data_IF_989516215749
#
_entry.id   IF_989516215749
#
_cell.length_a   1.000
_cell.length_b   1.000
_cell.length_c   1.000
_cell.angle_alpha   90.00
_cell.angle_beta   90.00
_cell.angle_gamma   90.00
#
_symmetry.space_group_name_H-M   'P 1'
#
loop_
_entity.id
_entity.type
_entity.pdbx_description
1 polymer ?
#
# COMPACT_ATOMS: atom_id res chain seq x y z
N UNK A 1 -39.67 -17.72 -9.96
CA UNK A 1 -38.77 -16.79 -9.63
C UNK A 1 -37.27 -17.13 -10.27
N UNK A 2 -36.34 -16.03 -11.22
CA UNK A 2 -35.60 -16.31 -11.27
C UNK A 2 -34.37 -16.08 -10.49
N UNK A 3 -33.64 -16.63 -9.89
CA UNK A 3 -32.52 -16.51 -9.13
C UNK A 3 -31.47 -15.95 -9.26
N UNK A 4 -31.03 -15.40 -8.51
CA UNK A 4 -29.63 -14.52 -9.09
C UNK A 4 -28.28 -14.79 -7.70
N UNK A 5 -27.20 -14.83 -8.51
CA UNK A 5 -26.05 -14.73 -7.80
C UNK A 5 -24.98 -14.13 -8.60
N UNK A 6 -24.23 -13.33 -7.51
CA UNK A 6 -23.44 -12.40 -7.48
C UNK A 6 -22.20 -12.44 -6.45
N UNK A 7 -21.28 -11.75 -7.08
CA UNK A 7 -20.17 -11.18 -5.67
C UNK A 7 -20.37 -10.36 -5.06
N UNK A 8 -19.91 -9.79 -4.20
CA UNK A 8 -19.50 -8.58 -3.96
C UNK A 8 -18.63 -8.13 -3.08
N UNK A 9 -17.76 -7.52 -2.63
CA UNK A 9 -17.12 -6.84 -1.84
C UNK A 9 -17.83 -6.38 -0.42
N UNK A 10 -17.91 -6.21 0.40
CA UNK A 10 -18.37 -5.07 1.90
C UNK A 10 -17.69 -3.78 1.62
N UNK A 11 -16.18 -3.74 1.40
CA UNK A 11 -15.12 -2.75 1.07
C UNK A 11 -16.04 -1.27 0.42
N UNK A 12 -15.77 -1.78 -1.08
CA UNK A 12 -15.73 -0.36 -2.29
C UNK A 12 -17.40 -0.38 -2.67
N UNK A 13 -18.47 -1.48 -2.17
CA UNK A 13 -19.65 -1.75 -2.46
C UNK A 13 -19.84 -2.14 -4.02
N UNK A 14 -18.51 -2.86 -4.09
CA UNK A 14 -18.26 -3.16 -5.76
C UNK A 14 -19.16 -4.53 -5.76
N UNK A 15 -19.96 -4.48 -7.39
CA UNK A 15 -21.07 -6.23 -7.15
C UNK A 15 -20.53 -6.66 -8.48
N UNK A 16 -20.56 -8.14 -8.92
CA UNK A 16 -20.49 -8.05 -10.34
C UNK A 16 -22.18 -7.82 -10.97
N UNK A 17 -22.04 -8.03 -12.24
CA UNK A 17 -23.72 -8.13 -12.90
C UNK A 17 -23.78 -9.73 -12.29
N UNK A 18 -25.16 -9.11 -11.92
CA UNK A 18 -26.05 -10.81 -11.55
C UNK A 18 -26.21 -11.90 -12.55
N UNK A 19 -25.68 -12.78 -12.40
CA UNK A 19 -25.89 -14.48 -13.44
C UNK A 19 -27.72 -14.70 -12.87
N UNK A 20 -28.47 -13.87 -13.88
CA UNK A 20 -29.80 -14.48 -14.04
C UNK A 20 -30.17 -15.97 -15.00
N UNK A 21 -30.31 -16.88 -14.49
CA UNK A 21 -30.25 -17.89 -15.37
C UNK A 21 -31.41 -19.22 -14.39
N UNK A 22 -32.13 -19.93 -15.34
CA UNK A 22 -32.49 -21.06 -14.32
C UNK A 22 -31.27 -22.22 -14.48
N UNK A 23 -30.88 -22.25 -15.43
CA UNK A 23 -29.61 -23.04 -15.56
C UNK A 23 -28.80 -22.39 -16.34
N UNK A 24 -26.95 -22.39 -15.58
CA UNK A 24 -26.01 -21.48 -16.55
C UNK A 24 -24.95 -22.56 -16.75
N UNK A 25 -24.37 -22.62 -17.67
CA UNK A 25 -22.77 -23.36 -17.24
C UNK A 25 -22.11 -22.38 -16.50
N UNK A 26 -20.68 -22.54 -16.19
CA UNK A 26 -19.87 -21.94 -15.25
C UNK A 26 -19.46 -20.76 -15.99
N UNK A 27 -19.52 -20.09 -14.99
CA UNK A 27 -19.23 -18.40 -15.66
C UNK A 27 -18.37 -17.81 -14.50
N UNK A 28 -17.08 -16.72 -14.97
CA UNK A 28 -16.29 -16.16 -14.37
C UNK A 28 -16.95 -15.11 -14.26
N UNK A 29 -17.23 -14.54 -12.73
CA UNK A 29 -17.47 -13.44 -12.47
C UNK A 29 -16.43 -12.68 -11.40
N UNK A 30 -15.73 -11.13 -12.12
CA UNK A 30 -15.01 -10.55 -11.81
C UNK A 30 -15.25 -9.35 -10.54
N UNK A 31 -14.59 -9.20 -9.47
CA UNK A 31 -14.79 -7.83 -8.90
C UNK A 31 -13.90 -7.01 -8.14
N UNK A 32 -13.53 -6.01 -8.96
CA UNK A 32 -12.32 -4.99 -8.36
C UNK A 32 -12.65 -3.89 -7.48
N UNK A 33 -12.08 -3.75 -6.16
CA UNK A 33 -12.20 -2.93 -5.44
C UNK A 33 -10.61 -2.54 -4.86
N UNK A 34 -11.13 -1.29 -4.45
CA UNK A 34 -10.04 -0.78 -3.60
C UNK A 34 -9.95 -1.02 -1.94
N UNK A 35 -9.00 -1.62 -1.58
CA UNK A 35 -9.15 -1.88 -0.19
C UNK A 35 -8.76 -0.63 1.05
N UNK A 36 -8.11 0.20 0.30
CA UNK A 36 -7.42 1.73 1.24
C UNK A 36 -6.67 0.95 2.19
N UNK A 37 -7.23 1.82 2.99
CA UNK A 37 -6.26 1.12 4.31
C UNK A 37 -6.76 0.29 5.18
N UNK A 38 -7.27 -0.83 4.75
CA UNK A 38 -8.05 -1.93 4.95
C UNK A 38 -6.98 -2.73 5.19
N UNK A 39 -6.97 -3.98 5.98
CA UNK A 39 -5.82 -5.19 6.22
C UNK A 39 -6.76 -6.13 6.23
N UNK A 40 -8.24 -6.31 6.14
CA UNK A 40 -9.52 -7.29 5.99
C UNK A 40 -10.51 -7.04 5.13
N UNK A 41 -10.88 -7.74 4.72
CA UNK A 41 -12.00 -7.42 3.71
C UNK A 41 -12.98 -8.80 3.89
N UNK A 42 -14.44 -8.47 3.09
CA UNK A 42 -14.83 -9.38 3.46
C UNK A 42 -15.52 -9.32 1.99
N UNK A 43 -15.75 -11.05 1.23
CA UNK A 43 -15.85 -11.37 0.31
C UNK A 43 -17.29 -12.37 -0.04
N UNK A 44 -18.28 -11.93 -0.27
CA UNK A 44 -19.61 -12.56 0.09
C UNK A 44 -20.20 -12.66 -1.61
N UNK A 45 -20.03 -14.28 -1.57
CA UNK A 45 -21.19 -15.42 -2.23
C UNK A 45 -22.75 -15.21 -2.38
N UNK A 46 -23.80 -14.50 -2.96
CA UNK A 46 -24.93 -13.85 -2.81
C UNK A 46 -25.37 -14.77 -4.03
N UNK A 47 -26.21 -15.16 -3.34
CA UNK A 47 -27.72 -16.42 -3.72
C UNK A 47 -28.83 -15.00 -3.11
N UNK A 48 -29.87 -15.25 -4.55
CA UNK A 48 -30.64 -14.48 -3.75
C UNK A 48 -32.57 -15.17 -4.76
N UNK A 49 -32.78 -15.36 -4.23
CA UNK A 49 -34.55 -16.17 -4.43
C UNK A 49 -34.25 -17.99 -4.00
N UNK A 50 -35.02 -18.55 -4.41
CA UNK A 50 -35.19 -20.10 -4.72
C UNK A 50 -34.28 -20.46 -5.83
N UNK A 51 -33.53 -22.00 -5.16
CA UNK A 51 -32.88 -22.51 -5.67
C UNK A 51 -30.97 -22.41 -5.39
N UNK A 52 -30.16 -23.03 -6.08
CA UNK A 52 -29.09 -23.28 -5.26
C UNK A 52 -27.78 -22.55 -6.67
N UNK A 53 -27.05 -22.46 -5.96
CA UNK A 53 -25.68 -21.42 -6.60
C UNK A 53 -24.57 -22.39 -6.16
N UNK A 54 -23.46 -22.19 -6.88
CA UNK A 54 -22.54 -23.45 -7.01
C UNK A 54 -21.02 -22.14 -7.35
N UNK A 55 -20.48 -21.94 -6.17
CA UNK A 55 -19.24 -21.37 -6.26
C UNK A 55 -17.44 -22.17 -6.41
N UNK A 56 -17.12 -22.15 -7.27
CA UNK A 56 -15.61 -22.96 -7.36
C UNK A 56 -14.56 -22.00 -7.67
N UNK A 57 -13.19 -22.26 -7.58
CA UNK A 57 -11.98 -21.31 -7.65
C UNK A 57 -12.05 -19.92 -7.44
N UNK A 58 -12.76 -19.68 -6.22
CA UNK A 58 -12.68 -18.20 -5.63
C UNK A 58 -11.10 -18.31 -5.31
N UNK A 59 -10.65 -17.02 -6.36
CA UNK A 59 -9.28 -16.10 -6.00
C UNK A 59 -9.52 -15.05 -5.63
N UNK A 60 -8.64 -14.31 -4.68
CA UNK A 60 -8.05 -13.09 -4.59
C UNK A 60 -6.73 -12.83 -4.33
N UNK A 61 -6.61 -11.91 -5.23
CA UNK A 61 -5.43 -11.45 -6.17
C UNK A 61 -5.07 -9.83 -6.13
N UNK A 62 -4.29 -9.30 -5.76
CA UNK A 62 -3.50 -8.21 -5.80
C UNK A 62 -3.90 -7.74 -7.15
N UNK A 63 -4.28 -6.14 -7.80
CA UNK A 63 -4.33 -5.74 -8.92
C UNK A 63 -3.09 -5.26 -9.28
N UNK A 64 -2.11 -5.01 -9.83
CA UNK A 64 -1.33 -4.12 -10.59
C UNK A 64 -2.17 -3.41 -11.66
N UNK A 65 -2.03 -2.22 -11.38
CA UNK A 65 -2.69 -1.18 -12.45
C UNK A 65 -2.01 -1.49 -14.23
N UNK A 66 -2.52 -1.99 -15.01
CA UNK A 66 -2.06 -1.99 -16.58
C UNK A 66 -1.08 -0.87 -16.65
N UNK A 67 0.54 -1.39 -16.54
CA UNK A 67 1.56 -0.37 -16.50
C UNK A 67 2.43 -0.04 -15.39
N UNK A 68 2.20 -0.88 -14.33
CA UNK A 68 2.89 -0.80 -13.26
C UNK A 68 3.70 -2.38 -12.93
N UNK A 69 4.88 -2.10 -12.70
CA UNK A 69 5.52 -3.54 -12.49
C UNK A 69 5.21 -3.97 -11.11
N UNK A 70 5.01 -5.51 -11.20
CA UNK A 70 4.81 -5.78 -9.92
C UNK A 70 6.39 -5.71 -8.48
N UNK A 71 5.63 -4.92 -7.85
CA UNK A 71 6.58 -4.49 -6.68
C UNK A 71 7.86 -5.49 -6.04
N UNK A 72 8.49 -5.37 -6.59
CA UNK A 72 10.01 -6.41 -5.54
C UNK A 72 10.24 -5.65 -4.84
N UNK A 73 11.40 -6.65 -4.38
CA UNK A 73 12.49 -6.33 -3.36
C UNK A 73 13.02 -5.10 -3.65
N UNK A 74 13.23 -4.02 -2.53
CA UNK A 74 13.56 -2.89 -2.80
C UNK A 74 15.59 -2.96 -3.00
N UNK A 75 15.49 -1.71 -3.88
CA UNK A 75 17.50 -1.66 -4.48
C UNK A 75 17.51 -0.59 -3.77
N UNK A 76 18.69 -0.74 -2.66
CA UNK A 76 19.24 0.44 -2.05
C UNK A 76 19.68 1.53 -2.72
N UNK A 77 20.51 1.05 -4.25
CA UNK A 77 20.99 1.84 -5.06
C UNK A 77 20.01 2.63 -5.10
N UNK A 78 18.81 2.62 -6.20
CA UNK A 78 18.25 3.00 -6.43
C UNK A 78 17.19 3.99 -5.87
N UNK A 79 17.49 3.60 -3.99
CA UNK A 79 16.76 3.87 -2.87
C UNK A 79 17.77 4.91 -2.81
N UNK A 80 18.74 5.05 -2.84
CA UNK A 80 19.87 6.06 -2.80
C UNK A 80 19.59 7.45 -3.31
N UNK A 81 19.19 6.73 -4.55
CA UNK A 81 19.32 7.80 -5.89
C UNK A 81 18.01 8.47 -5.27
N UNK A 82 17.01 7.95 -4.93
CA UNK A 82 15.12 8.92 -5.01
C UNK A 82 15.72 9.60 -3.67
N UNK A 83 16.23 9.32 -2.67
CA UNK A 83 16.55 9.62 -1.25
C UNK A 83 17.19 11.34 -1.57
N UNK A 84 18.49 11.25 -2.68
CA UNK A 84 18.82 12.65 -3.09
C UNK A 84 18.67 13.56 -4.25
N UNK A 85 17.47 12.80 -5.20
CA UNK A 85 17.54 13.43 -6.36
C UNK A 85 16.04 13.34 -6.56
N UNK A 86 14.84 12.28 -5.59
CA UNK A 86 13.69 12.73 -6.47
C UNK A 86 13.30 13.82 -6.34
N UNK A 87 12.59 14.49 -7.15
CA UNK A 87 12.20 16.25 -7.60
C UNK A 87 11.13 16.55 -6.71
N UNK A 88 10.42 15.57 -5.96
CA UNK A 88 9.12 15.72 -5.12
C UNK A 88 9.58 15.14 -3.75
N UNK A 89 9.53 14.15 -3.62
CA UNK A 89 9.96 13.50 -2.57
C UNK A 89 10.91 14.37 -1.88
N UNK A 90 12.43 14.86 -2.30
CA UNK A 90 12.93 15.82 -1.75
C UNK A 90 13.55 14.87 -0.50
N UNK A 91 14.02 14.17 0.40
CA UNK A 91 14.61 13.59 1.84
C UNK A 91 15.46 14.50 2.19
N UNK A 92 16.74 14.60 1.23
CA UNK A 92 17.40 15.39 1.86
C UNK A 92 17.70 16.78 2.24
N UNK A 93 16.11 17.33 1.54
CA UNK A 93 16.01 18.69 1.90
C UNK A 93 15.59 18.90 3.36
N UNK A 94 15.41 17.91 3.84
CA UNK A 94 14.94 17.77 5.31
C UNK A 94 15.79 16.94 5.85
N UNK A 95 15.97 15.78 5.78
CA UNK A 95 17.16 14.69 6.86
C UNK A 95 18.47 14.55 5.68
N UNK A 96 19.33 14.73 7.40
CA UNK A 96 20.77 14.47 7.28
C UNK A 96 21.12 13.20 7.16
N UNK A 97 22.53 12.57 6.19
CA UNK A 97 22.49 11.44 6.06
C UNK A 97 24.37 11.66 5.77
N UNK A 98 25.64 11.10 6.90
CA UNK A 98 26.97 11.14 6.55
C UNK A 98 26.89 12.92 6.27
N UNK A 99 26.25 14.21 7.43
CA UNK A 99 26.96 15.25 6.84
C UNK A 99 26.29 16.12 5.89
N UNK A 100 25.42 15.55 4.62
CA UNK A 100 25.40 15.50 3.78
C UNK A 100 23.59 15.93 3.99
N UNK A 101 22.86 16.89 3.21
CA UNK A 101 21.46 17.06 3.39
C UNK A 101 21.34 18.44 4.43
N UNK A 102 20.09 18.21 5.16
CA UNK A 102 19.69 19.09 6.37
C UNK A 102 18.98 18.89 7.21
N UNK A 103 19.20 19.66 8.59
CA UNK A 103 19.06 18.99 9.95
C UNK A 103 17.58 19.73 10.41
N UNK A 104 16.59 20.03 9.25
CA UNK A 104 15.45 20.22 9.53
C UNK A 104 14.42 19.18 10.28
N UNK A 105 14.45 17.66 9.87
CA UNK A 105 14.45 16.33 9.94
C UNK A 105 15.30 15.97 11.31
N UNK A 106 14.68 14.65 11.69
CA UNK A 106 15.70 13.78 12.14
C UNK A 106 16.97 13.50 11.02
N UNK A 107 18.11 13.45 11.78
CA UNK A 107 19.33 13.01 11.06
C UNK A 107 19.17 11.40 10.70
N UNK A 108 19.13 10.89 9.77
CA UNK A 108 19.36 9.26 9.72
C UNK A 108 20.07 8.46 9.81
N UNK A 109 21.66 8.77 10.05
CA UNK A 109 22.28 8.03 10.71
C UNK A 109 22.25 6.98 11.16
N UNK A 110 22.97 5.76 11.22
CA UNK A 110 22.66 5.08 12.16
C UNK A 110 21.08 4.32 12.17
N UNK A 111 20.21 4.79 11.13
CA UNK A 111 18.30 4.48 11.45
C UNK A 111 18.42 3.02 11.33
N UNK A 112 19.27 2.58 10.60
CA UNK A 112 18.90 1.00 10.50
C UNK A 112 19.25 0.22 11.90
N UNK A 113 19.94 0.76 12.76
CA UNK A 113 20.01 0.16 14.40
C UNK A 113 19.25 0.58 15.52
N UNK A 114 18.73 1.31 15.15
CA UNK A 114 17.94 1.93 16.29
C UNK A 114 16.27 2.28 15.25
N UNK A 115 16.00 1.87 14.84
CA UNK A 115 14.70 1.77 14.25
C UNK A 115 14.56 0.41 13.09
N UNK A 116 13.46 -0.27 13.32
CA UNK A 116 12.97 -1.38 13.31
C UNK A 116 12.44 -1.62 11.34
N UNK A 117 12.23 -2.12 10.08
CA UNK A 117 12.20 -2.05 9.23
C UNK A 117 10.43 -1.30 9.23
N UNK A 118 9.73 -2.12 10.58
CA UNK A 118 7.95 -1.62 10.34
C UNK A 118 8.16 0.02 10.75
N UNK A 119 8.99 0.02 11.63
CA UNK A 119 8.88 1.68 11.95
C UNK A 119 9.16 2.59 11.28
N UNK A 120 10.29 2.17 10.43
CA UNK A 120 10.59 3.03 9.06
C UNK A 120 9.75 2.82 8.15
N UNK A 121 9.06 1.83 7.80
CA UNK A 121 7.80 2.21 6.60
C UNK A 121 6.75 2.82 6.88
N UNK A 122 6.41 2.55 8.67
CA UNK A 122 5.30 3.43 8.92
C UNK A 122 6.02 4.96 8.94
N UNK A 123 6.90 5.22 9.55
CA UNK A 123 7.10 6.87 9.34
C UNK A 123 7.30 6.99 8.14
N UNK A 124 6.89 6.43 6.63
CA UNK A 124 7.13 7.27 5.74
C UNK A 124 5.18 7.18 5.46
N UNK A 125 5.31 6.35 5.59
CA UNK A 125 3.30 6.43 5.33
C UNK A 125 2.31 7.29 6.23
N UNK A 126 2.70 7.04 7.39
CA UNK A 126 1.90 7.61 8.29
C UNK A 126 2.50 8.42 9.48
N UNK A 127 3.05 9.71 9.10
CA UNK A 127 4.64 10.09 9.73
C UNK A 127 4.20 10.99 10.77
N UNK A 128 2.60 10.96 11.09
CA UNK A 128 1.73 11.52 11.81
C UNK A 128 1.21 10.82 13.35
N UNK A 129 1.66 9.15 12.99
CA UNK A 129 1.49 8.16 13.85
C UNK A 129 2.44 8.06 15.18
N UNK A 130 3.71 8.11 14.68
CA UNK A 130 4.47 8.09 15.70
C UNK A 130 5.94 9.49 15.51
N UNK A 131 5.30 10.51 15.76
CA UNK A 131 6.91 11.86 15.81
C UNK A 131 8.04 11.17 16.57
N UNK A 132 9.17 11.44 15.70
CA UNK A 132 10.38 10.92 15.90
C UNK A 132 10.87 11.45 17.47
N UNK A 133 11.40 11.60 17.85
CA UNK A 133 12.38 11.60 19.00
C UNK A 133 13.02 12.65 18.85
N UNK A 134 12.69 13.84 20.17
CA UNK A 134 13.01 15.09 19.94
C UNK A 134 12.40 15.82 19.00
N UNK A 135 11.67 15.39 18.03
CA UNK A 135 10.46 16.07 17.54
C UNK A 135 8.75 16.27 17.69
N UNK A 136 8.43 15.57 19.17
CA UNK A 136 7.11 15.59 19.74
C UNK A 136 6.33 16.91 19.89
N UNK A 137 7.16 17.88 19.96
CA UNK A 137 6.91 19.22 20.38
C UNK A 137 6.05 19.28 19.30
N UNK A 138 6.62 19.21 17.85
CA UNK A 138 5.82 19.77 17.09
C UNK A 138 4.25 19.35 16.79
N UNK A 139 3.79 18.16 17.51
CA UNK A 139 2.84 18.07 17.40
C UNK A 139 1.93 17.29 16.15
N UNK A 140 2.82 17.42 15.26
CA UNK A 140 2.45 17.27 13.59
C UNK A 140 3.39 17.35 12.85
N UNK A 141 3.60 16.15 11.64
CA UNK A 141 5.09 16.18 11.37
C UNK A 141 4.83 16.81 9.80
N UNK A 142 5.83 17.78 9.84
CA UNK A 142 5.57 18.67 8.64
C UNK A 142 6.18 17.43 7.05
N UNK A 143 6.45 16.24 7.71
CA UNK A 143 6.48 15.02 6.49
C UNK A 143 5.33 14.86 6.14
N UNK A 144 5.70 14.78 4.71
CA UNK A 144 4.55 14.92 3.85
C UNK A 144 4.40 12.88 3.88
N UNK A 145 3.14 12.40 3.88
CA UNK A 145 3.09 10.63 3.84
C UNK A 145 3.53 10.46 2.06
N UNK A 146 4.95 9.93 2.37
CA UNK A 146 5.48 9.29 1.24
C UNK A 146 5.00 8.27 -0.07
N UNK A 147 3.92 7.99 0.88
CA UNK A 147 2.96 6.68 -0.39
C UNK A 147 2.21 7.87 -1.29
N UNK A 148 2.30 8.92 -1.12
CA UNK A 148 1.20 9.59 -2.31
C UNK A 148 2.20 10.40 -2.98
N UNK A 149 3.56 10.23 -3.01
CA UNK A 149 4.59 10.83 -3.85
C UNK A 149 5.07 9.93 -4.44
N UNK A 150 5.42 8.88 -3.85
CA UNK A 150 6.36 8.00 -3.98
C UNK A 150 5.62 6.92 -5.07
N UNK A 151 5.99 5.80 -6.19
CA UNK A 151 5.26 4.83 -6.16
C UNK A 151 5.52 3.57 -5.51
N UNK A 152 4.89 2.39 -5.98
CA UNK A 152 4.95 1.54 -4.49
C UNK A 152 6.39 0.76 -4.47
N UNK A 153 7.29 0.91 -5.99
CA UNK A 153 8.61 -0.09 -5.86
C UNK A 153 9.72 1.55 -5.16
N UNK A 154 9.18 2.75 -5.44
CA UNK A 154 10.03 3.86 -5.05
C UNK A 154 10.48 3.66 -3.69
N UNK A 155 8.90 3.51 -3.12
CA UNK A 155 8.94 3.40 -1.43
C UNK A 155 9.80 2.22 -1.06
N UNK A 156 9.78 1.01 -1.86
CA UNK A 156 10.63 -0.27 -1.40
C UNK A 156 11.80 -0.52 -1.03
N UNK A 157 12.24 0.81 -2.48
CA UNK A 157 13.75 1.30 -2.84
C UNK A 157 14.59 2.16 -1.89
N UNK A 158 13.60 3.40 -1.40
CA UNK A 158 13.83 4.09 -0.12
C UNK A 158 13.90 3.16 1.16
N UNK A 159 13.02 2.35 1.58
CA UNK A 159 13.19 1.61 2.42
C UNK A 159 14.69 0.73 2.49
N UNK A 160 14.91 0.53 1.85
CA UNK A 160 15.95 -0.83 1.12
C UNK A 160 16.95 0.52 1.47
N UNK A 161 17.38 1.26 1.09
CA UNK A 161 18.62 2.52 1.48
C UNK A 161 18.43 2.67 2.68
N UNK A 162 17.47 3.03 3.61
CA UNK A 162 18.09 3.01 4.50
C UNK A 162 17.95 2.31 5.24
N UNK A 163 17.76 1.52 5.36
CA UNK A 163 18.25 -0.12 5.93
C UNK A 163 19.97 -0.79 5.96
N UNK A 164 20.23 0.50 4.84
CA UNK A 164 21.83 0.40 4.87
C UNK A 164 22.43 1.44 5.72
N UNK A 165 21.88 2.26 6.43
CA UNK A 165 22.23 3.45 7.13
C UNK A 165 22.88 2.51 8.66
N UNK A 166 23.77 2.30 9.04
CA UNK A 166 24.21 2.02 10.39
C UNK A 166 24.90 2.84 11.08
#
# INVERSE_FOLDING_TARGET
MRGKASLNDHIGRAETEKVTARESDWTEVEVVFNSGKRTKASINLLHVATGDSFYDDVRLSELTLAGEAPVTAGDAARGADIFWKHPTAACATCHMVGGKGSAIGPALDGIATRATPAYIHESLVEPNKVLAKGFEKLGVSPMPPMGLILKPQELEDVKAYLQTLK
#
